data_IF_674914505599
#
_entry.id   IF_674914505599
#
_cell.length_a   1.000
_cell.length_b   1.000
_cell.length_c   1.000
_cell.angle_alpha   90.00
_cell.angle_beta   90.00
_cell.angle_gamma   90.00
#
_symmetry.space_group_name_H-M   'P 1'
#
loop_
_entity.id
_entity.type
_entity.pdbx_description
1 polymer ?
#
# COMPACT_ATOMS: atom_id res chain seq x y z
N UNK A 1 4.82 22.42 24.08
CA UNK A 1 6.16 22.37 24.02
C UNK A 1 6.44 22.50 22.91
N UNK A 2 7.47 23.33 22.64
CA UNK A 2 8.30 23.62 21.48
C UNK A 2 9.68 22.26 21.76
N UNK A 3 9.88 21.65 20.59
CA UNK A 3 11.17 21.01 20.54
C UNK A 3 12.59 20.90 21.23
N UNK A 4 12.59 22.61 20.82
CA UNK A 4 13.62 22.98 21.78
C UNK A 4 13.84 23.00 23.18
N UNK A 5 12.23 22.67 24.03
CA UNK A 5 12.42 22.58 25.45
C UNK A 5 12.82 21.52 26.15
N UNK A 6 13.11 20.73 25.44
CA UNK A 6 13.01 18.96 25.32
C UNK A 6 14.90 18.99 25.42
N UNK A 7 15.43 18.08 26.69
CA UNK A 7 16.53 17.59 26.45
C UNK A 7 17.41 17.27 25.20
N UNK A 8 18.72 17.83 25.25
CA UNK A 8 19.14 17.30 23.83
C UNK A 8 18.47 15.94 23.27
N UNK A 9 19.26 14.60 24.11
CA UNK A 9 18.73 13.62 24.29
C UNK A 9 17.41 13.02 23.63
N UNK A 10 16.47 13.90 23.92
CA UNK A 10 15.37 13.64 23.63
C UNK A 10 14.76 14.58 22.43
N UNK A 11 15.13 15.36 21.66
CA UNK A 11 14.70 16.01 20.25
C UNK A 11 14.83 14.85 19.33
N UNK A 12 13.85 14.39 18.63
CA UNK A 12 13.96 13.54 17.73
C UNK A 12 15.03 13.62 16.44
N UNK A 13 15.39 14.79 16.21
CA UNK A 13 16.93 14.84 15.10
C UNK A 13 17.79 14.24 16.67
N UNK A 14 18.34 14.79 16.96
CA UNK A 14 19.20 14.00 17.96
C UNK A 14 19.12 12.50 18.24
N UNK A 15 18.21 12.19 18.89
CA UNK A 15 17.53 11.08 18.97
C UNK A 15 17.72 9.68 17.46
N UNK A 16 17.14 10.37 16.15
CA UNK A 16 17.81 9.97 14.90
C UNK A 16 18.88 9.36 15.08
N UNK A 17 19.81 10.65 15.02
CA UNK A 17 21.21 10.29 14.94
C UNK A 17 21.90 9.53 15.63
N UNK A 18 22.01 9.72 17.23
CA UNK A 18 22.53 8.45 18.05
C UNK A 18 22.00 7.28 18.08
N UNK A 19 20.64 7.40 17.97
CA UNK A 19 19.96 5.88 18.13
C UNK A 19 19.46 5.24 17.09
N UNK A 20 19.26 5.64 15.98
CA UNK A 20 18.53 5.15 14.93
C UNK A 20 17.15 5.52 14.63
N UNK A 21 16.61 5.32 13.55
CA UNK A 21 15.24 5.31 13.29
C UNK A 21 14.31 4.35 14.60
N UNK A 22 14.77 3.47 14.84
CA UNK A 22 13.96 2.25 15.18
C UNK A 22 13.38 2.67 16.75
N UNK A 23 14.76 3.70 17.40
CA UNK A 23 14.28 4.44 18.69
C UNK A 23 13.27 5.68 18.72
N UNK A 24 12.61 5.90 17.74
CA UNK A 24 11.87 6.69 17.34
C UNK A 24 9.97 6.11 17.36
N UNK A 25 9.35 7.16 17.66
CA UNK A 25 8.19 6.77 17.72
C UNK A 25 7.35 7.43 16.52
N UNK A 26 6.23 6.46 15.80
CA UNK A 26 5.67 7.20 14.80
C UNK A 26 5.27 8.74 14.78
N UNK A 27 4.81 9.53 15.65
CA UNK A 27 4.42 10.50 15.66
C UNK A 27 6.37 11.65 15.80
N UNK A 28 7.33 10.98 16.54
CA UNK A 28 8.74 11.68 16.33
C UNK A 28 9.44 11.59 15.01
N UNK A 29 8.96 10.56 14.21
CA UNK A 29 9.40 10.03 12.74
C UNK A 29 8.34 11.73 11.85
N UNK A 30 7.19 11.37 12.14
CA UNK A 30 6.20 12.45 11.69
C UNK A 30 7.02 13.62 11.56
N UNK A 31 7.04 14.29 12.87
CA UNK A 31 7.48 15.48 13.43
C UNK A 31 8.62 15.50 12.70
N UNK A 32 9.79 14.90 12.65
CA UNK A 32 10.54 15.21 11.78
C UNK A 32 10.82 15.30 10.00
N UNK A 33 9.61 15.16 9.55
CA UNK A 33 8.71 15.24 8.05
C UNK A 33 8.57 17.22 7.90
N UNK A 34 7.56 16.95 8.83
CA UNK A 34 6.65 17.90 9.00
C UNK A 34 7.04 19.57 9.91
N UNK A 35 8.53 19.15 10.46
CA UNK A 35 9.65 20.13 10.60
C UNK A 35 8.91 21.16 12.10
N UNK A 36 7.96 21.99 11.30
CA UNK A 36 7.42 23.17 12.54
C UNK A 36 5.86 22.61 12.51
N UNK A 37 5.24 22.82 13.75
CA UNK A 37 3.92 22.91 14.12
C UNK A 37 3.31 24.17 14.09
N UNK A 38 2.20 24.32 14.32
CA UNK A 38 1.71 25.89 14.08
C UNK A 38 1.41 26.43 14.99
N UNK A 39 1.36 27.97 14.95
CA UNK A 39 0.49 28.57 16.00
C UNK A 39 -0.31 28.31 17.43
N UNK A 40 0.00 27.85 18.29
CA UNK A 40 -0.57 27.60 19.64
C UNK A 40 0.00 26.04 19.59
N UNK A 41 0.39 25.21 18.55
CA UNK A 41 0.38 23.46 18.56
C UNK A 41 1.96 23.04 18.11
N UNK A 42 2.80 22.56 18.95
CA UNK A 42 3.73 21.70 18.87
C UNK A 42 3.63 20.60 17.81
N UNK A 43 4.98 20.61 16.90
CA UNK A 43 4.87 19.56 16.11
C UNK A 43 4.93 18.23 16.27
N UNK A 44 5.14 17.85 17.56
CA UNK A 44 4.97 16.37 17.71
C UNK A 44 3.73 16.35 18.29
N UNK A 45 2.89 17.07 18.86
CA UNK A 45 1.16 17.00 18.73
C UNK A 45 0.58 17.18 17.12
N UNK A 46 1.00 17.70 16.39
CA UNK A 46 0.70 17.95 15.12
C UNK A 46 0.84 16.43 14.25
N UNK A 47 2.04 16.43 14.87
CA UNK A 47 2.43 14.42 14.13
C UNK A 47 1.32 13.74 14.97
N UNK A 48 0.78 13.50 16.47
CA UNK A 48 -0.08 13.05 16.64
C UNK A 48 -1.18 12.87 16.46
N UNK A 49 -1.79 14.43 16.75
CA UNK A 49 -2.96 14.07 15.94
C UNK A 49 -3.29 13.90 14.19
N UNK A 50 -2.15 13.73 13.42
CA UNK A 50 -2.56 13.57 12.14
C UNK A 50 -2.34 12.08 12.10
N UNK A 51 -1.90 11.75 12.84
CA UNK A 51 -1.42 9.98 13.27
C UNK A 51 -3.18 9.28 13.52
N UNK A 52 -3.61 10.05 14.65
CA UNK A 52 -5.05 9.67 15.18
C UNK A 52 -6.19 9.82 13.80
N UNK A 53 -5.96 11.19 13.35
CA UNK A 53 -7.26 11.30 12.48
C UNK A 53 -6.71 10.56 11.32
N UNK A 54 -5.55 9.44 11.01
CA UNK A 54 -5.84 8.18 10.04
C UNK A 54 -5.54 6.87 10.17
N UNK A 55 -6.20 6.95 11.82
CA UNK A 55 -6.01 5.50 12.45
C UNK A 55 -4.53 4.98 12.85
N UNK A 56 -3.26 5.59 12.71
CA UNK A 56 -2.08 5.44 12.74
C UNK A 56 -1.41 5.68 11.34
N UNK A 57 -0.28 4.77 11.76
CA UNK A 57 0.75 5.20 10.85
C UNK A 57 0.16 4.52 9.34
N UNK A 58 -0.10 3.30 9.52
CA UNK A 58 -0.87 2.48 8.01
C UNK A 58 -1.88 3.42 7.72
N UNK A 59 -2.86 3.72 8.02
CA UNK A 59 -3.83 4.57 7.85
C UNK A 59 -2.96 5.94 7.22
N UNK A 60 -2.33 6.48 7.70
CA UNK A 60 -1.58 7.96 6.98
C UNK A 60 -0.76 7.59 5.80
N UNK A 61 -0.35 6.42 5.59
CA UNK A 61 0.81 5.88 4.63
C UNK A 61 -0.34 5.63 3.62
N UNK A 62 -1.76 5.54 4.10
CA UNK A 62 -2.40 5.52 2.27
C UNK A 62 -3.55 6.54 2.38
N UNK A 63 -2.87 7.70 3.12
CA UNK A 63 -3.91 8.86 2.74
C UNK A 63 -4.07 9.40 1.53
N UNK A 64 -4.88 9.95 0.85
CA UNK A 64 -4.16 10.80 -0.44
C UNK A 64 -4.64 12.51 -0.56
N UNK A 65 -4.20 12.83 -1.38
CA UNK A 65 -3.91 14.70 -1.72
C UNK A 65 -4.98 14.93 -0.97
N UNK A 66 -6.84 14.19 -1.13
CA UNK A 66 -7.71 15.24 -0.99
C UNK A 66 -8.15 14.90 1.03
N UNK A 67 -7.74 13.79 1.29
CA UNK A 67 -7.64 13.42 2.38
C UNK A 67 -6.66 13.98 3.28
N UNK A 68 -5.33 14.44 2.94
CA UNK A 68 -4.67 15.15 3.56
C UNK A 68 -4.94 17.00 3.41
N UNK A 69 -5.67 17.38 2.46
CA UNK A 69 -6.01 18.61 2.26
C UNK A 69 -7.06 18.93 3.96
N UNK A 70 -7.68 18.26 4.06
CA UNK A 70 -8.93 18.41 5.41
C UNK A 70 -8.54 18.53 6.39
N UNK A 71 -6.96 18.18 6.55
CA UNK A 71 -6.08 18.84 8.11
C UNK A 71 -5.78 19.73 8.57
N UNK A 72 -6.32 20.76 9.56
CA UNK A 72 -5.62 21.79 9.60
C UNK A 72 -4.32 21.67 9.61
N UNK A 73 -3.74 22.75 9.09
CA UNK A 73 -1.96 22.53 9.83
C UNK A 73 -1.25 22.01 8.77
N UNK A 74 -1.68 21.16 7.41
CA UNK A 74 -1.31 20.67 6.50
C UNK A 74 -1.23 21.67 5.83
N UNK A 75 -0.53 22.52 5.39
CA UNK A 75 0.00 23.46 4.17
C UNK A 75 0.52 22.85 2.77
N UNK A 76 0.36 23.23 1.95
CA UNK A 76 0.85 22.43 1.02
C UNK A 76 2.18 21.96 0.72
N UNK A 77 3.17 22.89 1.26
CA UNK A 77 4.48 22.33 1.21
C UNK A 77 4.78 20.59 2.00
N UNK A 78 3.97 20.79 3.49
CA UNK A 78 4.11 19.13 4.05
C UNK A 78 3.38 18.65 3.48
N UNK A 79 2.32 18.69 2.54
CA UNK A 79 1.30 17.63 1.95
C UNK A 79 2.39 17.57 0.80
N UNK A 80 2.88 18.11 0.16
CA UNK A 80 3.56 18.01 -0.65
C UNK A 80 5.16 16.64 -0.60
N UNK A 81 5.41 17.36 0.49
CA UNK A 81 6.28 16.52 1.53
C UNK A 81 5.77 14.98 1.86
N UNK A 82 4.94 15.15 2.70
CA UNK A 82 4.31 13.42 2.71
C UNK A 82 4.04 12.70 1.54
N UNK A 83 3.17 13.31 0.23
CA UNK A 83 3.09 12.56 -0.50
C UNK A 83 4.16 12.14 -1.71
N UNK A 84 5.30 12.56 -1.35
CA UNK A 84 6.78 12.57 -2.25
C UNK A 84 7.24 11.25 -1.50
N UNK A 85 7.70 11.55 -0.18
CA UNK A 85 7.87 10.28 1.12
C UNK A 85 7.23 9.26 0.52
N UNK A 86 5.61 9.11 0.70
CA UNK A 86 4.69 8.24 0.19
C UNK A 86 5.36 7.23 -0.93
N UNK A 87 5.28 8.17 -2.18
CA UNK A 87 5.74 7.86 -3.88
C UNK A 87 7.49 7.04 -3.89
N UNK A 88 8.33 7.72 -3.04
CA UNK A 88 9.59 7.03 -2.92
C UNK A 88 9.26 5.66 -2.28
N UNK A 89 8.78 5.57 -0.98
CA UNK A 89 8.44 4.18 -1.01
C UNK A 89 8.10 3.38 -1.61
N UNK A 90 7.07 3.62 -2.51
CA UNK A 90 6.20 2.94 -3.27
C UNK A 90 7.23 2.36 -4.24
N UNK A 91 8.06 3.47 -5.11
CA UNK A 91 8.78 3.60 -6.35
C UNK A 91 10.18 1.97 -5.73
N UNK A 92 10.41 1.95 -4.47
CA UNK A 92 11.56 1.06 -3.75
C UNK A 92 11.22 -0.14 -3.77
N UNK A 93 9.99 0.22 -3.14
CA UNK A 93 9.12 -1.64 -2.96
C UNK A 93 8.78 -2.03 -4.47
N UNK A 94 8.95 -1.49 -5.39
CA UNK A 94 8.19 -1.90 -6.78
C UNK A 94 9.84 -1.98 -7.92
N UNK A 95 10.72 -1.36 -6.91
CA UNK A 95 12.16 -1.45 -7.80
C UNK A 95 12.65 -2.99 -7.48
N UNK A 96 12.31 -3.62 -6.13
CA UNK A 96 12.69 -4.81 -5.47
C UNK A 96 11.91 -6.06 -6.27
N UNK A 97 10.81 -5.55 -6.68
CA UNK A 97 10.11 -6.86 -7.49
C UNK A 97 9.98 -7.01 -8.60
N UNK A 98 10.95 -5.98 -9.15
CA UNK A 98 11.26 -5.36 -10.50
C UNK A 98 13.41 -6.52 -10.65
N UNK A 99 13.43 -6.13 -9.48
CA UNK A 99 14.89 -7.08 -9.44
C UNK A 99 15.03 -8.84 -8.97
N UNK A 100 13.99 -8.93 -8.19
CA UNK A 100 13.59 -9.65 -7.66
C UNK A 100 12.60 -10.71 -7.24
N UNK A 101 12.09 -12.26 -8.11
CA UNK A 101 11.39 -12.91 -8.04
C UNK A 101 9.96 -12.56 -6.88
N UNK A 102 9.30 -12.11 -7.33
CA UNK A 102 8.14 -12.03 -6.53
C UNK A 102 8.10 -13.18 -5.67
N UNK A 103 7.89 -14.36 -5.36
CA UNK A 103 7.85 -15.77 -4.91
C UNK A 103 9.12 -15.67 -3.78
N UNK A 104 9.78 -15.04 -4.18
CA UNK A 104 11.30 -15.20 -3.34
C UNK A 104 10.91 -13.46 -2.60
N UNK A 105 9.55 -13.24 -2.38
CA UNK A 105 9.45 -12.05 -1.11
C UNK A 105 7.68 -11.99 -0.85
N UNK A 106 6.99 -12.87 -0.75
CA UNK A 106 5.61 -12.83 -0.54
C UNK A 106 5.26 -11.83 0.20
N UNK A 107 5.78 -10.97 1.48
CA UNK A 107 5.60 -10.29 2.21
C UNK A 107 5.90 -8.88 1.43
N UNK A 108 7.18 -8.37 0.37
CA UNK A 108 6.86 -7.19 -0.29
C UNK A 108 6.32 -7.06 -1.32
N UNK A 109 5.29 -8.11 -1.95
CA UNK A 109 4.61 -8.50 -2.78
C UNK A 109 2.68 -7.50 -2.15
N UNK A 110 2.97 -8.02 -0.50
CA UNK A 110 1.70 -7.61 0.48
C UNK A 110 1.94 -6.21 0.78
N UNK A 111 3.16 -5.93 0.52
CA UNK A 111 3.35 -4.10 1.49
C UNK A 111 3.40 -4.13 -0.19
N UNK A 112 3.83 -3.90 -1.23
CA UNK A 112 3.48 -2.86 -2.31
C UNK A 112 2.27 -3.30 -2.46
N UNK A 113 1.19 -3.84 -2.54
CA UNK A 113 -0.36 -4.13 -2.79
C UNK A 113 -1.34 -3.07 -1.79
N UNK A 114 -0.50 -3.41 -0.46
CA UNK A 114 -1.05 -2.82 0.42
C UNK A 114 -0.63 -1.04 0.05
N UNK A 115 0.38 -0.65 -0.21
CA UNK A 115 1.00 0.94 -0.10
C UNK A 115 -0.16 1.45 -1.83
N UNK A 116 -0.46 0.42 -2.39
CA UNK A 116 -1.56 1.47 -3.78
C UNK A 116 -2.97 0.86 -3.54
N UNK A 117 -3.65 -0.15 -3.23
CA UNK A 117 -4.93 -0.39 -2.65
C UNK A 117 -5.49 0.04 -1.37
N UNK A 118 -4.87 -0.35 -0.19
CA UNK A 118 -5.37 -0.90 0.83
C UNK A 118 -6.48 0.98 0.91
N UNK A 119 -6.02 2.06 0.93
CA UNK A 119 -6.63 3.16 1.02
C UNK A 119 -7.79 3.46 0.30
N UNK A 120 -8.38 2.67 -0.67
CA UNK A 120 -9.33 3.17 -1.69
C UNK A 120 -10.54 2.58 -1.18
N UNK A 121 -10.92 3.82 -1.03
CA UNK A 121 -12.82 3.69 -0.55
C UNK A 121 -13.68 3.33 -1.38
N UNK A 122 -13.43 2.05 -2.15
CA UNK A 122 -14.16 1.26 -2.92
C UNK A 122 -13.23 0.16 -3.32
N UNK A 123 -14.00 -0.85 -3.66
CA UNK A 123 -13.06 -2.21 -4.11
C UNK A 123 -12.87 -1.85 -5.64
N UNK A 124 -11.45 -2.09 -5.26
CA UNK A 124 -10.26 -1.89 -6.68
C UNK A 124 -9.41 -3.50 -7.06
N UNK A 125 -10.00 -4.03 -8.47
CA UNK A 125 -9.81 -5.05 -8.65
C UNK A 125 -8.00 -4.40 -9.70
N UNK A 126 -6.81 -5.25 -9.06
CA UNK A 126 -5.49 -4.93 -9.56
C UNK A 126 -5.19 -6.09 -9.97
N UNK A 127 -4.24 -6.41 -10.95
CA UNK A 127 -3.05 -7.38 -11.34
C UNK A 127 -1.73 -7.03 -11.68
N UNK A 128 -0.66 -7.59 -11.08
CA UNK A 128 0.01 -7.67 -11.27
C UNK A 128 0.90 -8.45 -12.14
N UNK A 129 1.44 -8.13 -13.50
CA UNK A 129 2.00 -8.44 -14.51
C UNK A 129 3.45 -8.81 -14.34
N UNK A 130 4.26 -10.16 -14.41
CA UNK A 130 5.26 -11.17 -14.29
C UNK A 130 5.95 -11.79 -15.19
N UNK A 131 7.30 -11.53 -15.34
CA UNK A 131 8.04 -12.12 -16.31
C UNK A 131 8.22 -13.88 -15.90
N UNK A 132 8.71 -14.34 -16.73
CA UNK A 132 9.05 -16.06 -16.49
C UNK A 132 10.01 -16.02 -15.85
N UNK A 133 10.91 -15.16 -15.06
CA UNK A 133 11.48 -14.97 -13.44
C UNK A 133 10.54 -14.53 -12.60
N UNK A 134 9.27 -14.63 -12.66
CA UNK A 134 8.16 -13.96 -11.67
C UNK A 134 8.58 -12.68 -11.34
N UNK A 135 9.29 -11.45 -11.85
CA UNK A 135 9.90 -10.26 -11.89
C UNK A 135 8.73 -9.05 -12.25
N UNK A 136 8.12 -8.23 -11.48
CA UNK A 136 7.64 -7.16 -11.91
C UNK A 136 7.57 -6.36 -13.32
N UNK A 137 6.47 -6.93 -14.61
CA UNK A 137 6.15 -5.90 -15.30
C UNK A 137 5.80 -4.29 -15.40
N UNK A 138 4.59 -5.00 -14.49
CA UNK A 138 3.53 -3.68 -14.48
C UNK A 138 2.28 -4.41 -13.00
N UNK A 139 2.58 -3.07 -12.67
CA UNK A 139 0.81 -3.36 -11.43
C UNK A 139 -0.03 -2.39 -12.28
N UNK A 140 -1.63 -3.20 -12.82
CA UNK A 140 -2.89 -1.94 -13.05
C UNK A 140 -3.86 -2.36 -12.14
N UNK A 141 -4.62 -1.06 -12.10
CA UNK A 141 -5.42 -1.36 -11.34
C UNK A 141 -6.81 -1.42 -12.77
N UNK A 142 -7.25 -2.95 -13.07
CA UNK A 142 -8.45 -3.31 -13.84
C UNK A 142 -9.92 -2.85 -14.31
N UNK A 143 -10.03 -2.92 -12.21
CA UNK A 143 -11.67 -2.94 -12.45
C UNK A 143 -11.93 -2.03 -10.80
N UNK A 144 -13.02 -1.23 -11.14
CA UNK A 144 -13.45 0.03 -9.45
C UNK A 144 -14.45 -0.87 -9.76
N UNK A 145 -15.02 -1.29 -8.56
CA UNK A 145 -16.49 -1.40 -8.11
C UNK A 145 -17.37 -0.37 -7.09
N UNK A 146 -18.28 -0.56 -7.02
CA UNK A 146 -19.33 -0.06 -6.48
C UNK A 146 -18.49 -0.42 -4.76
N UNK A 147 -19.48 0.46 -3.80
CA UNK A 147 -19.57 -0.14 -2.62
C UNK A 147 -19.43 -1.34 -2.23
N UNK A 148 -19.92 -2.37 -2.94
CA UNK A 148 -20.16 -3.71 -2.17
C UNK A 148 -20.15 -4.32 -3.35
N UNK A 149 -19.63 -4.40 -4.52
CA UNK A 149 -19.12 -5.36 -5.85
C UNK A 149 -18.63 -4.80 -6.69
N UNK A 150 -17.52 -5.54 -7.28
CA UNK A 150 -16.50 -5.21 -8.66
C UNK A 150 -16.83 -6.14 -9.85
N UNK A 151 -17.52 -5.76 -10.60
CA UNK A 151 -17.49 -6.64 -11.87
C UNK A 151 -16.27 -6.87 -12.43
N UNK A 152 -15.21 -7.83 -12.45
CA UNK A 152 -14.11 -8.50 -13.45
C UNK A 152 -14.61 -9.04 -14.40
N UNK A 153 -14.24 -8.59 -15.33
CA UNK A 153 -14.00 -9.05 -16.97
C UNK A 153 -12.73 -10.36 -16.91
N UNK A 154 -12.76 -11.45 -17.06
CA UNK A 154 -11.90 -12.20 -17.35
C UNK A 154 -11.21 -11.61 -18.68
N UNK A 155 -11.67 -11.69 -19.62
CA UNK A 155 -11.13 -11.43 -21.15
C UNK A 155 -10.38 -9.86 -21.21
N UNK A 156 -10.51 -8.86 -20.36
CA UNK A 156 -9.53 -7.68 -20.12
C UNK A 156 -8.32 -8.21 -18.92
N UNK A 157 -9.01 -9.02 -18.33
CA UNK A 157 -7.34 -9.88 -17.72
C UNK A 157 -5.79 -10.27 -18.42
N UNK A 158 -7.13 -11.49 -19.36
CA UNK A 158 -6.40 -11.78 -20.05
C UNK A 158 -5.61 -10.68 -21.80
N UNK A 159 -6.61 -10.30 -22.02
CA UNK A 159 -5.43 -8.96 -23.19
C UNK A 159 -4.60 -8.35 -22.23
N UNK A 160 -4.67 -8.02 -21.25
CA UNK A 160 -4.02 -6.96 -20.37
C UNK A 160 -2.32 -7.85 -20.05
N UNK A 161 -2.79 -9.68 -19.66
CA UNK A 161 -1.58 -9.97 -19.52
C UNK A 161 -1.26 -10.47 -21.09
N UNK A 162 -1.55 -10.30 -22.02
CA UNK A 162 -1.05 -10.47 -23.58
C UNK A 162 -0.26 -9.48 -23.96
N UNK A 163 -0.57 -8.23 -23.51
CA UNK A 163 0.31 -6.88 -23.69
C UNK A 163 1.81 -6.61 -23.03
N UNK A 164 1.52 -7.02 -21.81
CA UNK A 164 2.63 -6.62 -20.78
C UNK A 164 3.63 -8.03 -21.58
N UNK A 165 2.96 -8.76 -21.76
CA UNK A 165 4.24 -10.35 -22.30
C UNK A 165 4.01 -11.34 -21.09
N UNK A 166 3.12 -11.30 -20.16
CA UNK A 166 3.25 -11.76 -19.05
C UNK A 166 3.12 -13.21 -18.58
N UNK A 167 4.36 -13.77 -18.66
CA UNK A 167 4.40 -15.40 -17.58
C UNK A 167 3.35 -15.82 -16.38
N UNK A 168 3.35 -15.28 -15.72
CA UNK A 168 2.68 -15.39 -14.63
C UNK A 168 1.41 -14.05 -14.06
N UNK A 169 0.89 -14.04 -13.02
CA UNK A 169 0.37 -12.99 -12.08
C UNK A 169 -0.10 -13.02 -10.95
N UNK A 170 -0.26 -12.01 -10.36
CA UNK A 170 -0.52 -11.82 -8.72
C UNK A 170 -2.01 -11.11 -8.77
N UNK A 171 -3.06 -11.99 -8.56
CA UNK A 171 -4.67 -11.14 -8.42
C UNK A 171 -4.26 -10.39 -6.87
N UNK A 172 -5.28 -8.65 -6.89
CA UNK A 172 -5.27 -8.52 -5.68
C UNK A 172 -6.65 -7.75 -5.75
N UNK A 173 -6.76 -7.50 -4.84
CA UNK A 173 -8.01 -6.23 -4.54
C UNK A 173 -8.32 -6.18 -2.92
N UNK A 174 -8.63 -4.47 -3.03
CA UNK A 174 -9.15 -4.44 -1.53
C UNK A 174 -10.32 -4.53 -1.22
N UNK A 175 -10.18 -4.87 0.01
CA UNK A 175 -12.04 -4.65 1.11
C UNK A 175 -11.98 -3.47 1.77
N UNK A 176 -12.49 -2.52 1.65
CA UNK A 176 -13.19 -1.16 2.10
C UNK A 176 -13.29 -1.75 3.69
N UNK A 177 -13.85 -2.52 3.93
CA UNK A 177 -14.73 -3.03 5.10
C UNK A 177 -13.55 -3.18 6.09
N UNK A 178 -12.59 -3.51 5.89
CA UNK A 178 -11.22 -4.28 6.89
C UNK A 178 -10.99 -5.52 7.22
N UNK A 179 -11.63 -6.03 6.69
CA UNK A 179 -11.23 -7.42 6.56
C UNK A 179 -10.59 -7.93 5.39
N UNK A 180 -9.57 -9.18 5.56
CA UNK A 180 -8.89 -10.13 4.45
C UNK A 180 -9.44 -10.92 4.59
N UNK A 181 -10.80 -11.61 4.90
CA UNK A 181 -11.04 -12.87 4.42
C UNK A 181 -11.96 -13.32 3.73
N UNK A 182 -11.57 -13.89 2.11
CA UNK A 182 -12.18 -14.37 1.04
C UNK A 182 -13.33 -14.77 1.03
N UNK A 183 -14.39 -13.91 0.64
CA UNK A 183 -15.72 -14.81 0.26
C UNK A 183 -15.88 -15.53 -1.03
N UNK A 184 -16.41 -16.28 -0.95
CA UNK A 184 -17.22 -17.58 -2.24
C UNK A 184 -17.03 -16.91 -3.58
N UNK A 185 -17.53 -15.42 -3.66
CA UNK A 185 -17.09 -14.95 -5.10
C UNK A 185 -15.99 -14.67 -4.84
N UNK A 186 -15.04 -14.42 -4.27
CA UNK A 186 -13.40 -14.04 -4.51
C UNK A 186 -12.90 -15.59 -4.68
N UNK A 187 -13.18 -16.34 -4.48
CA UNK A 187 -12.72 -17.87 -4.81
C UNK A 187 -12.77 -18.38 -6.17
N UNK A 188 -14.38 -18.35 -6.20
CA UNK A 188 -14.71 -18.04 -7.84
C UNK A 188 -14.32 -17.62 -9.01
N UNK A 189 -14.59 -15.86 -8.26
CA UNK A 189 -13.56 -15.49 -9.54
C UNK A 189 -12.01 -16.08 -9.89
N UNK A 190 -11.38 -15.96 -8.55
CA UNK A 190 -9.81 -16.78 -8.82
C UNK A 190 -10.26 -17.98 -9.44
N UNK A 191 -10.86 -19.07 -9.29
CA UNK A 191 -10.97 -19.88 -10.57
C UNK A 191 -11.53 -19.81 -11.69
N UNK A 192 -12.41 -18.98 -12.07
CA UNK A 192 -12.52 -18.18 -13.33
C UNK A 192 -11.63 -17.44 -13.92
N UNK A 193 -10.52 -17.12 -13.40
CA UNK A 193 -9.36 -16.39 -13.73
C UNK A 193 -8.29 -17.08 -14.53
N UNK A 194 -8.21 -18.05 -13.26
CA UNK A 194 -6.94 -19.84 -13.44
C UNK A 194 -7.31 -20.09 -14.29
N UNK A 195 -8.83 -20.64 -14.55
CA UNK A 195 -8.94 -20.78 -16.12
C UNK A 195 -8.78 -20.35 -17.35
N UNK A 196 -9.15 -19.24 -17.28
CA UNK A 196 -8.97 -18.51 -18.40
C UNK A 196 -7.66 -17.81 -18.66
N UNK A 197 -6.91 -17.45 -17.81
CA UNK A 197 -5.33 -17.28 -18.23
C UNK A 197 -4.17 -18.83 -18.54
N UNK A 198 -4.72 -19.69 -17.62
CA UNK A 198 -4.61 -20.79 -18.69
C UNK A 198 -4.68 -21.60 -19.95
N UNK A 199 -5.32 -21.41 -20.95
CA UNK A 199 -5.52 -21.16 -21.93
C UNK A 199 -4.43 -20.34 -22.75
N UNK A 200 -4.04 -19.50 -22.35
CA UNK A 200 -2.77 -18.83 -22.65
C UNK A 200 -1.57 -18.35 -22.29
N UNK A 201 -1.43 -20.08 -21.39
CA UNK A 201 -0.06 -19.89 -20.46
C UNK A 201 0.38 -19.29 -19.78
N UNK A 202 -0.22 -18.00 -18.86
CA UNK A 202 -0.34 -17.60 -17.83
C UNK A 202 0.05 -17.80 -17.15
N UNK A 203 0.32 -17.91 -15.63
CA UNK A 203 -0.05 -18.78 -14.27
C UNK A 203 -0.91 -17.87 -13.72
N UNK A 204 -1.46 -17.89 -12.24
CA UNK A 204 -1.77 -17.07 -11.03
C UNK A 204 -1.06 -17.88 -10.10
N UNK A 205 -0.26 -16.36 -9.74
CA UNK A 205 0.72 -17.28 -8.62
C UNK A 205 0.03 -17.28 -7.07
N UNK A 206 -0.79 -16.01 -7.21
CA UNK A 206 -1.45 -15.80 -5.75
C UNK A 206 -2.34 -15.16 -6.34
N UNK A 207 -3.63 -14.74 -5.03
CA UNK A 207 -4.53 -13.92 -5.12
C UNK A 207 -4.59 -12.82 -3.56
N UNK A 208 -3.98 -12.08 -3.70
CA UNK A 208 -3.79 -11.47 -2.36
C UNK A 208 -4.98 -10.33 -1.58
N UNK A 209 -5.62 -10.12 -1.13
CA UNK A 209 -6.91 -9.16 -0.31
C UNK A 209 -5.74 -8.31 0.37
N UNK A 210 -6.59 -7.08 0.44
CA UNK A 210 -5.68 -6.27 1.18
C UNK A 210 -6.68 -5.40 1.79
N UNK A 211 -6.28 -4.66 3.53
CA UNK A 211 -7.46 -4.22 3.90
C UNK A 211 -5.97 -3.09 5.11
N UNK A 212 -6.87 -1.50 5.12
CA UNK A 212 -5.69 -0.96 5.88
C UNK A 212 -5.10 -1.90 7.03
N UNK A 213 -3.59 -1.92 6.52
CA UNK A 213 -2.71 -2.50 7.80
C UNK A 213 -2.68 -4.34 7.65
N UNK A 214 -3.79 -4.62 6.79
CA UNK A 214 -3.59 -6.13 6.93
C UNK A 214 -3.51 -6.64 5.19
N UNK A 215 -3.09 -8.02 4.94
CA UNK A 215 -2.95 -8.56 3.59
C UNK A 215 -3.00 -9.95 4.24
N UNK A 216 -3.64 -10.77 3.13
CA UNK A 216 -4.24 -12.12 3.23
C UNK A 216 -3.72 -12.49 1.49
N UNK A 217 -2.53 -13.34 1.98
CA UNK A 217 -2.45 -14.54 0.31
C UNK A 217 -3.53 -15.42 0.26
N UNK A 218 -3.94 -15.93 -0.52
CA UNK A 218 -4.87 -16.89 -0.68
C UNK A 218 -3.89 -18.32 -1.02
N UNK A 219 -2.52 -17.95 -2.04
CA UNK A 219 -2.07 -19.47 -1.56
C UNK A 219 -1.30 -19.91 -0.43
N UNK A 220 -1.01 -18.60 0.48
CA UNK A 220 -0.99 -19.26 1.23
C UNK A 220 -1.85 -20.09 2.31
N UNK A 221 -2.99 -19.66 2.17
CA UNK A 221 -3.86 -20.58 2.62
C UNK A 221 -4.60 -21.70 2.36
N UNK A 222 -3.90 -21.97 0.89
CA UNK A 222 -4.46 -23.46 0.30
C UNK A 222 -5.43 -23.00 -0.50
N UNK A 223 -6.21 -21.39 -1.09
CA UNK A 223 -7.13 -21.79 -1.41
C UNK A 223 -7.22 -21.28 -3.06
N UNK A 224 -6.38 -22.01 -3.48
CA UNK A 224 -5.80 -21.44 -4.91
C UNK A 224 -5.54 -23.24 -5.65
#
# INVERSE_FOLDING_TARGET
MPLKDLPADARPREKLLARGAAALSDAELLALLLRTGLAGKGVLQLAQELLDSFGGMAGLLHAGAEDLKRIKGLGPAKRAELLAVLELARRALAERLRERAALDSPQAVKDYLQLHLAHRKHESFAVLFLDNQHRLLALEELFRGTLAQTSVYPREVVLRALHHHAAAVVLAHNHPSGTVQPSRADEALTQTLQAALALIDVRVLDHVIVAPGLALSMAERGLL
#
